data_IF_332650910651
#
_entry.id   IF_332650910651
#
_cell.length_a   1.000
_cell.length_b   1.000
_cell.length_c   1.000
_cell.angle_alpha   90.00
_cell.angle_beta   90.00
_cell.angle_gamma   90.00
#
_symmetry.space_group_name_H-M   'P 1'
#
loop_
_entity.id
_entity.type
_entity.pdbx_description
1 polymer ?
#
# COMPACT_ATOMS: atom_id res chain seq x y z
N UNK A 1 -21.47 4.94 1.01
CA UNK A 1 -21.54 4.43 -0.11
C UNK A 1 -21.89 2.73 -0.08
N UNK A 2 -21.94 2.54 0.81
CA UNK A 2 -22.34 1.03 1.43
C UNK A 2 -23.68 1.31 1.95
N UNK A 3 -23.92 2.21 2.59
CA UNK A 3 -25.23 2.13 2.94
C UNK A 3 -26.18 3.34 3.08
N UNK A 4 -25.47 4.16 2.02
CA UNK A 4 -26.40 5.36 1.39
C UNK A 4 -27.16 6.23 2.75
N UNK A 5 -25.94 6.10 4.04
CA UNK A 5 -26.26 6.95 5.35
C UNK A 5 -25.47 8.69 5.03
N UNK A 6 -26.01 9.50 5.42
CA UNK A 6 -25.50 10.67 5.18
C UNK A 6 -24.10 10.76 6.06
N UNK A 7 -22.88 11.03 5.44
CA UNK A 7 -21.39 11.54 6.57
C UNK A 7 -21.43 12.95 6.51
N UNK A 8 -20.42 12.68 8.18
CA UNK A 8 -20.31 14.15 8.57
C UNK A 8 -18.86 14.25 8.18
N UNK A 9 -18.46 15.40 8.01
CA UNK A 9 -17.14 15.84 8.19
C UNK A 9 -16.30 16.73 9.37
N UNK A 10 -16.00 15.82 10.23
CA UNK A 10 -15.19 16.67 11.66
C UNK A 10 -13.51 16.17 11.38
N UNK A 11 -12.64 17.62 11.73
CA UNK A 11 -11.64 17.42 12.14
C UNK A 11 -11.34 16.84 13.26
N UNK A 12 -9.85 15.85 13.33
CA UNK A 12 -9.00 14.87 14.42
C UNK A 12 -7.61 14.85 13.82
N UNK A 13 -7.05 15.09 15.20
CA UNK A 13 -5.20 14.79 14.85
C UNK A 13 -5.18 13.60 14.64
N UNK A 14 -4.13 13.53 13.58
CA UNK A 14 -3.73 12.37 12.75
C UNK A 14 -1.87 12.77 12.52
N UNK A 15 -1.37 12.00 12.54
CA UNK A 15 -0.20 11.75 11.65
C UNK A 15 -0.15 11.74 10.45
N UNK A 16 1.13 12.59 10.36
CA UNK A 16 1.57 12.76 8.33
C UNK A 16 2.39 12.28 7.78
N UNK A 17 2.91 11.94 6.87
CA UNK A 17 4.30 11.99 6.13
C UNK A 17 4.00 12.97 5.10
N UNK A 18 4.74 13.67 5.56
CA UNK A 18 5.30 15.17 4.38
C UNK A 18 5.47 14.36 3.30
N UNK A 19 4.55 14.23 2.17
CA UNK A 19 5.33 14.24 0.58
C UNK A 19 5.40 15.14 0.04
N UNK A 20 4.77 16.33 0.48
CA UNK A 20 4.96 17.53 0.18
C UNK A 20 6.18 17.88 -0.01
N UNK A 21 7.36 17.59 1.10
CA UNK A 21 8.71 17.70 0.75
C UNK A 21 9.51 17.06 -0.23
N UNK A 22 8.98 15.81 -1.17
CA UNK A 22 9.57 14.95 -1.63
C UNK A 22 9.34 14.58 -3.08
N UNK A 23 8.26 16.06 -3.46
CA UNK A 23 7.44 15.72 -4.41
C UNK A 23 8.29 15.64 -5.99
N UNK A 24 9.20 16.15 -6.13
CA UNK A 24 10.28 16.36 -7.57
C UNK A 24 11.01 14.92 -6.86
N UNK A 25 11.56 14.43 -6.06
CA UNK A 25 12.04 13.09 -6.28
C UNK A 25 11.17 12.15 -6.62
N UNK A 26 9.65 12.48 -5.97
CA UNK A 26 8.66 11.29 -6.82
C UNK A 26 8.57 11.27 -7.90
N UNK A 27 8.35 12.75 -8.72
CA UNK A 27 8.40 12.68 -10.54
C UNK A 27 9.44 12.00 -10.60
N UNK A 28 10.62 12.65 -10.26
CA UNK A 28 11.97 12.09 -11.11
C UNK A 28 12.17 10.38 -11.02
N UNK A 29 11.74 9.77 -9.78
CA UNK A 29 11.95 8.41 -9.82
C UNK A 29 10.60 8.22 -10.81
N UNK A 30 9.77 8.31 -10.43
CA UNK A 30 8.54 8.02 -11.81
C UNK A 30 9.05 8.16 -13.06
N UNK A 31 9.53 9.04 -13.70
CA UNK A 31 10.43 9.31 -14.98
C UNK A 31 11.46 8.21 -15.20
N UNK A 32 11.50 7.39 -14.49
CA UNK A 32 12.42 6.39 -14.44
C UNK A 32 12.39 4.91 -14.81
N UNK A 33 10.61 5.24 -14.90
CA UNK A 33 9.87 3.71 -14.77
C UNK A 33 9.03 4.05 -16.36
N UNK A 34 9.44 2.74 -16.92
CA UNK A 34 8.89 1.92 -18.22
C UNK A 34 7.30 1.49 -18.11
N UNK A 35 6.60 2.46 -18.08
CA UNK A 35 4.85 2.51 -17.87
C UNK A 35 4.14 2.03 -18.91
N UNK A 36 3.41 0.93 -19.23
CA UNK A 36 2.93 0.50 -20.48
C UNK A 36 1.25 -0.04 -20.26
N UNK A 37 0.47 1.03 -20.49
CA UNK A 37 1.07 2.19 -21.62
C UNK A 37 1.74 3.71 -21.47
N UNK A 38 2.64 4.19 -21.88
CA UNK A 38 2.78 5.18 -21.02
C UNK A 38 2.13 6.44 -20.76
N UNK A 39 1.19 6.16 -21.37
CA UNK A 39 0.02 7.62 -21.22
C UNK A 39 -0.21 7.45 -19.73
N UNK A 40 -0.35 5.94 -18.80
CA UNK A 40 -0.39 6.05 -17.77
C UNK A 40 0.57 6.78 -16.62
N UNK A 41 1.71 6.51 -16.93
CA UNK A 41 2.84 7.20 -15.98
C UNK A 41 3.20 8.89 -16.30
N UNK A 42 3.23 9.07 -17.82
CA UNK A 42 3.06 10.37 -17.43
C UNK A 42 2.08 11.83 -17.38
N UNK A 43 0.91 10.95 -17.71
CA UNK A 43 -0.98 11.51 -17.25
C UNK A 43 -1.47 11.44 -16.27
N UNK A 44 -1.88 10.03 -16.12
CA UNK A 44 -3.11 9.99 -14.52
C UNK A 44 -2.00 9.48 -12.89
N UNK A 45 -0.96 9.07 -13.35
CA UNK A 45 -0.09 8.59 -12.35
C UNK A 45 0.74 10.25 -12.11
N UNK A 46 1.55 10.69 -12.92
CA UNK A 46 2.34 11.61 -13.26
C UNK A 46 1.92 13.00 -12.94
N UNK A 47 0.55 13.19 -13.16
CA UNK A 47 -0.27 14.50 -12.94
C UNK A 47 -0.62 14.84 -11.26
N UNK A 48 -1.07 12.86 -10.80
CA UNK A 48 -0.98 13.07 -9.36
C UNK A 48 0.23 13.05 -8.53
N UNK A 49 1.25 13.19 -8.82
CA UNK A 49 2.41 13.37 -7.94
C UNK A 49 3.08 14.55 -7.83
N UNK A 50 2.76 15.46 -9.06
CA UNK A 50 2.75 16.62 -8.93
C UNK A 50 2.16 17.26 -8.16
N UNK A 51 0.96 17.01 -7.73
CA UNK A 51 0.02 17.42 -6.82
C UNK A 51 -0.42 16.64 -5.84
N UNK A 52 0.71 15.63 -5.58
CA UNK A 52 1.00 15.11 -4.40
C UNK A 52 0.35 15.98 -2.93
N UNK A 53 -0.76 15.24 -1.78
CA UNK A 53 -0.54 15.48 -0.71
C UNK A 53 -0.07 15.03 0.25
N UNK A 54 -0.27 15.39 1.57
CA UNK A 54 0.80 14.96 2.67
C UNK A 54 -0.25 13.62 3.15
N UNK A 55 0.37 12.55 3.13
CA UNK A 55 -0.10 10.98 3.33
C UNK A 55 -0.46 11.11 4.81
N UNK A 56 -1.61 11.21 4.86
CA UNK A 56 -2.84 10.83 6.61
C UNK A 56 -1.62 9.23 6.69
N UNK A 57 -0.82 9.01 7.94
CA UNK A 57 -0.26 7.59 8.01
C UNK A 57 -1.11 6.92 9.35
N UNK A 58 -1.71 7.60 10.21
CA UNK A 58 -2.39 6.70 11.17
C UNK A 58 -3.81 6.66 10.68
N UNK A 59 -4.43 5.30 11.27
CA UNK A 59 -5.77 4.68 11.75
C UNK A 59 -6.19 4.67 12.84
N UNK A 60 -7.56 5.15 13.30
CA UNK A 60 -8.09 4.79 14.41
C UNK A 60 -8.83 3.37 14.47
N UNK A 61 -7.93 2.68 14.41
CA UNK A 61 -8.64 1.23 14.46
C UNK A 61 -8.16 -0.11 15.50
N UNK A 62 -8.91 -1.18 15.88
CA UNK A 62 -8.23 -2.01 17.07
C UNK A 62 -7.14 -2.25 15.89
N UNK A 63 -7.07 -3.44 14.77
CA UNK A 63 -6.81 -4.30 14.58
C UNK A 63 -5.83 -3.41 13.43
N UNK A 64 -4.41 -3.72 13.10
CA UNK A 64 -3.24 -3.17 12.12
C UNK A 64 -2.04 -3.49 12.70
N UNK A 65 -0.91 -2.62 11.76
CA UNK A 65 0.15 -2.36 12.24
C UNK A 65 0.06 -1.29 13.71
N UNK A 66 0.57 -1.28 14.85
CA UNK A 66 0.61 -0.50 15.52
C UNK A 66 1.50 0.65 15.12
N UNK A 67 1.57 2.09 15.27
CA UNK A 67 2.31 3.15 15.17
C UNK A 67 3.24 3.02 16.22
N UNK A 68 4.59 2.90 15.76
CA UNK A 68 5.78 2.57 16.69
C UNK A 68 6.40 4.13 17.72
N UNK A 69 5.43 4.58 18.02
CA UNK A 69 5.84 5.94 18.47
C UNK A 69 5.36 6.19 19.83
N UNK A 70 6.16 6.58 20.91
CA UNK A 70 5.95 6.83 22.12
C UNK A 70 5.97 7.81 22.49
N UNK A 71 5.23 8.81 23.10
CA UNK A 71 4.99 9.89 23.76
C UNK A 71 5.40 10.01 25.29
N UNK A 72 5.24 11.22 25.41
CA UNK A 72 6.46 11.36 26.81
C UNK A 72 4.78 13.07 27.26
N UNK A 73 4.49 13.33 28.65
CA UNK A 73 4.34 14.57 28.89
C UNK A 73 4.64 15.28 28.82
N UNK A 74 6.23 15.94 28.72
CA UNK A 74 7.35 16.63 28.63
C UNK A 74 6.77 17.16 27.14
N UNK A 75 6.76 16.50 26.13
CA UNK A 75 6.52 16.56 24.38
C UNK A 75 7.41 15.63 23.98
N UNK A 76 8.10 15.26 24.38
CA UNK A 76 9.03 14.35 23.93
C UNK A 76 8.18 13.31 22.93
N UNK A 77 8.67 13.00 22.07
CA UNK A 77 8.47 11.57 20.91
C UNK A 77 9.68 10.69 20.71
N UNK A 78 9.34 9.72 20.78
CA UNK A 78 10.56 8.52 20.19
C UNK A 78 9.57 7.58 19.16
N UNK A 79 10.85 7.52 18.22
CA UNK A 79 10.18 6.38 17.13
C UNK A 79 10.72 4.87 17.82
N UNK A 80 10.43 4.12 17.99
CA UNK A 80 11.24 2.65 17.70
C UNK A 80 11.76 2.41 16.62
N UNK A 81 12.77 1.52 16.59
CA UNK A 81 13.31 1.11 15.06
C UNK A 81 13.34 -0.77 15.05
N UNK A 82 13.32 -0.89 16.82
CA UNK A 82 13.43 -2.16 16.71
C UNK A 82 13.29 -2.75 18.08
N UNK A 83 13.24 -4.25 18.06
CA UNK A 83 12.43 -5.20 19.05
C UNK A 83 14.06 -4.80 20.01
N UNK A 84 14.95 -4.43 19.82
CA UNK A 84 16.36 -4.74 20.51
C UNK A 84 16.72 -3.24 21.19
N UNK A 85 16.07 -1.97 20.73
CA UNK A 85 16.11 -0.64 21.07
C UNK A 85 14.60 -0.88 22.24
N UNK A 86 13.52 -1.13 21.54
CA UNK A 86 12.71 -1.02 22.54
C UNK A 86 12.82 -2.22 24.27
N UNK A 87 13.31 -3.05 24.32
CA UNK A 87 14.01 -3.58 24.97
C UNK A 87 14.70 -3.45 26.00
N UNK A 88 15.88 -2.45 25.04
CA UNK A 88 16.69 -1.67 25.70
C UNK A 88 16.27 -0.57 26.33
N UNK A 89 15.08 0.34 26.12
CA UNK A 89 14.88 1.23 26.77
C UNK A 89 13.43 0.89 27.58
N UNK A 90 13.12 -0.23 27.82
CA UNK A 90 11.73 -0.74 28.47
C UNK A 90 12.42 -1.37 29.95
N UNK A 91 11.67 -0.70 30.77
CA UNK A 91 11.73 -1.73 32.00
C UNK A 91 10.65 -3.16 31.95
N UNK A 92 9.61 -3.27 31.32
CA UNK A 92 8.38 -4.28 31.14
C UNK A 92 8.60 -4.64 29.72
N UNK A 93 9.36 -4.87 29.03
CA UNK A 93 8.99 -5.44 27.64
C UNK A 93 9.41 -6.73 27.54
N UNK A 94 8.24 -7.73 27.33
CA UNK A 94 8.96 -9.19 27.12
C UNK A 94 9.81 -9.57 26.45
N UNK A 95 10.27 -10.50 26.90
CA UNK A 95 11.68 -11.19 25.61
C UNK A 95 10.83 -11.72 24.35
N UNK A 96 9.30 -11.63 24.56
CA UNK A 96 8.70 -12.26 23.48
C UNK A 96 8.11 -11.29 23.25
N UNK A 97 7.90 -10.44 23.09
CA UNK A 97 6.68 -9.19 22.98
C UNK A 97 5.95 -9.73 21.28
N UNK A 98 4.67 -9.72 21.68
CA UNK A 98 3.80 -9.90 20.29
C UNK A 98 3.68 -7.64 20.33
N UNK A 99 4.25 -7.52 18.73
CA UNK A 99 3.67 -6.29 18.23
C UNK A 99 2.65 -6.02 17.96
N UNK A 100 1.56 -6.27 18.65
CA UNK A 100 -0.14 -5.86 17.92
C UNK A 100 -0.67 -5.76 19.20
N UNK A 101 -1.74 -4.72 19.52
CA UNK A 101 -2.81 -4.67 20.49
C UNK A 101 -3.16 -6.07 20.91
N UNK A 102 -3.44 -6.01 22.40
CA UNK A 102 -3.12 -5.19 23.50
C UNK A 102 -1.41 -5.28 23.68
N UNK A 103 -0.83 -5.99 23.65
CA UNK A 103 0.55 -6.25 24.01
C UNK A 103 1.35 -5.36 23.93
N UNK A 104 1.40 -4.79 22.80
CA UNK A 104 2.63 -3.64 22.73
C UNK A 104 2.45 -2.35 23.03
N UNK A 105 0.54 -2.34 23.47
CA UNK A 105 -0.16 -1.18 24.07
C UNK A 105 0.47 -0.91 25.81
N UNK A 106 0.64 -2.17 26.46
CA UNK A 106 1.33 -1.66 27.79
C UNK A 106 2.51 -2.10 28.09
N UNK A 107 3.43 -1.58 26.68
CA UNK A 107 4.97 -1.94 27.10
C UNK A 107 5.35 0.05 26.69
N UNK A 108 5.90 0.41 28.06
CA UNK A 108 6.39 1.82 28.59
C UNK A 108 8.00 1.61 28.09
N UNK A 109 8.65 3.11 28.22
CA UNK A 109 9.81 3.27 27.34
C UNK A 109 10.31 4.40 28.40
N UNK A 110 11.48 4.76 29.00
CA UNK A 110 12.35 5.78 29.80
C UNK A 110 12.21 7.24 28.36
N UNK A 111 11.67 8.12 29.08
CA UNK A 111 12.23 9.25 28.12
C UNK A 111 13.31 9.53 27.84
N UNK A 112 14.14 9.74 26.76
CA UNK A 112 15.40 10.23 26.84
C UNK A 112 15.62 11.82 27.86
N UNK A 113 14.65 12.89 27.49
CA UNK A 113 14.85 13.85 28.39
C UNK A 113 14.48 14.47 29.42
N UNK A 114 13.14 13.59 29.91
CA UNK A 114 13.18 14.13 31.00
C UNK A 114 13.18 12.78 32.39
N UNK A 115 13.51 11.10 31.85
CA UNK A 115 13.61 10.10 32.41
C UNK A 115 12.39 9.51 32.91
N UNK A 116 11.01 10.24 32.48
CA UNK A 116 9.48 9.87 32.79
C UNK A 116 9.28 8.45 31.98
N UNK A 117 8.54 7.77 32.12
CA UNK A 117 7.70 6.71 31.33
C UNK A 117 7.04 7.37 30.27
N UNK A 118 7.12 6.53 28.97
CA UNK A 118 6.16 7.12 28.14
C UNK A 118 5.73 6.16 27.27
N UNK A 119 3.87 6.43 26.40
CA UNK A 119 3.05 5.44 26.43
C UNK A 119 3.17 5.12 24.94
N UNK A 120 2.85 4.20 24.14
CA UNK A 120 2.92 4.31 23.17
C UNK A 120 1.45 5.06 22.51
N UNK A 121 1.60 5.92 21.05
CA UNK A 121 0.09 6.74 20.52
C UNK A 121 -0.75 5.09 20.57
N UNK A 122 -2.01 5.63 20.25
CA UNK A 122 -3.03 4.45 19.93
C UNK A 122 -3.17 4.35 18.92
N UNK A 123 -3.09 5.06 17.69
CA UNK A 123 -3.17 4.57 16.46
C UNK A 123 -2.22 3.70 15.94
N UNK A 124 -3.12 3.00 14.74
CA UNK A 124 -2.18 1.45 13.94
C UNK A 124 -2.14 2.66 12.35
N UNK A 125 -0.91 1.89 11.77
CA UNK A 125 -0.53 2.57 10.84
C UNK A 125 -1.57 1.99 9.35
N UNK A 126 -1.56 3.32 8.60
CA UNK A 126 -2.15 2.84 7.52
C UNK A 126 -1.86 1.81 6.46
N UNK A 127 -3.16 0.70 5.97
CA UNK A 127 -2.09 -0.77 5.41
C UNK A 127 -2.11 0.04 4.09
N UNK A 128 -2.30 0.39 3.17
CA UNK A 128 -1.36 1.06 2.26
C UNK A 128 0.34 1.08 2.93
N UNK A 129 0.63 1.59 4.00
CA UNK A 129 2.35 1.61 4.13
C UNK A 129 2.97 0.25 4.61
N UNK A 130 2.56 -0.43 5.00
CA UNK A 130 2.39 -2.08 5.23
C UNK A 130 2.58 -2.74 3.78
N UNK A 131 1.87 -2.76 2.63
CA UNK A 131 1.57 -2.71 1.56
C UNK A 131 2.54 -2.66 0.41
N UNK A 132 3.19 -1.00 1.18
CA UNK A 132 4.12 -0.13 -0.16
C UNK A 132 5.79 -0.77 0.59
N UNK A 133 5.44 -1.39 1.78
CA UNK A 133 7.03 -1.77 2.73
C UNK A 133 7.43 -3.24 2.02
N UNK A 134 6.40 -3.95 1.55
CA UNK A 134 6.52 -5.36 1.00
C UNK A 134 7.89 -5.34 0.21
N UNK A 135 8.53 -4.35 -1.12
CA UNK A 135 9.81 -4.58 -1.63
C UNK A 135 11.29 -5.13 -0.67
N UNK A 136 11.05 -4.48 0.61
CA UNK A 136 12.48 -4.72 1.64
C UNK A 136 11.88 -5.64 2.85
N UNK A 137 10.49 -5.42 3.34
CA UNK A 137 10.19 -6.18 4.74
C UNK A 137 10.03 -7.54 4.28
N UNK A 138 9.20 -7.76 3.36
CA UNK A 138 9.78 -9.37 2.94
C UNK A 138 10.94 -9.94 3.42
N UNK A 139 11.91 -9.53 3.07
CA UNK A 139 13.52 -9.42 3.26
C UNK A 139 13.97 -9.96 4.50
N UNK A 140 13.26 -8.90 5.55
CA UNK A 140 13.26 -8.55 6.53
C UNK A 140 14.85 -7.12 6.96
N UNK A 141 14.74 -6.46 5.42
CA UNK A 141 15.92 -5.70 5.40
C UNK A 141 15.66 -4.37 6.12
N UNK A 142 17.08 -3.33 6.86
CA UNK A 142 18.26 -4.19 6.87
C UNK A 142 18.63 -5.25 7.75
N UNK A 143 17.76 -5.59 8.35
CA UNK A 143 18.67 -6.92 9.73
C UNK A 143 19.28 -8.10 8.91
N UNK A 144 18.20 -8.41 8.02
CA UNK A 144 18.92 -9.96 7.09
C UNK A 144 18.67 -9.41 5.45
N UNK A 145 19.16 -10.93 5.10
CA UNK A 145 18.68 -10.81 3.82
C UNK A 145 19.05 -9.64 2.69
N UNK A 146 20.13 -9.27 3.02
CA UNK A 146 20.80 -8.01 2.31
C UNK A 146 21.20 -8.12 0.55
N UNK A 147 21.79 -9.16 0.69
CA UNK A 147 22.06 -9.38 -0.40
C UNK A 147 21.01 -10.10 -1.80
N UNK A 148 20.05 -10.46 -1.15
CA UNK A 148 18.71 -10.69 -1.44
C UNK A 148 18.14 -9.74 -2.52
N UNK A 149 17.65 -8.37 -1.41
CA UNK A 149 17.05 -7.54 -1.24
C UNK A 149 18.50 -6.81 -2.15
N UNK A 150 19.27 -6.88 -2.30
CA UNK A 150 20.13 -5.56 -3.32
C UNK A 150 20.31 -6.27 -5.11
N UNK A 151 20.03 -7.64 -5.00
CA UNK A 151 19.79 -8.70 -6.25
C UNK A 151 18.34 -8.15 -7.10
N UNK A 152 17.19 -7.97 -5.86
CA UNK A 152 15.78 -8.06 -6.42
C UNK A 152 15.39 -6.63 -6.14
N UNK A 153 16.20 -5.65 -5.87
CA UNK A 153 15.34 -4.36 -5.97
C UNK A 153 16.09 -3.27 -6.69
N UNK A 154 15.50 -2.48 -7.57
CA UNK A 154 13.98 -2.40 -8.20
C UNK A 154 13.50 -4.02 -8.49
N UNK A 155 12.04 -3.97 -8.51
CA UNK A 155 11.84 -5.47 -8.98
C UNK A 155 11.69 -4.98 -10.61
N UNK A 156 11.83 -5.98 -11.63
CA UNK A 156 11.86 -6.32 -12.88
C UNK A 156 10.16 -5.82 -13.80
N UNK A 157 9.34 -5.89 -13.26
CA UNK A 157 7.96 -5.30 -13.21
C UNK A 157 7.44 -5.83 -12.34
N UNK A 158 5.99 -5.25 -12.26
CA UNK A 158 5.02 -5.22 -11.25
C UNK A 158 3.85 -5.54 -12.62
N UNK A 159 2.73 -5.84 -12.42
CA UNK A 159 1.57 -5.61 -12.84
C UNK A 159 0.07 -5.59 -12.16
N UNK A 160 -0.89 -4.72 -12.22
CA UNK A 160 -2.37 -4.35 -11.77
C UNK A 160 -3.03 -3.63 -12.38
N UNK A 161 -4.38 -3.11 -12.01
CA UNK A 161 -4.90 -2.65 -12.65
C UNK A 161 -4.92 -0.79 -12.73
N UNK A 162 -5.52 -0.13 -13.19
CA UNK A 162 -5.08 0.85 -13.52
C UNK A 162 -5.42 2.01 -11.92
N UNK A 163 -6.57 1.32 -11.29
CA UNK A 163 -6.91 2.27 -10.27
C UNK A 163 -5.40 1.81 -8.80
N UNK A 164 -4.76 1.05 -8.85
CA UNK A 164 -3.53 1.20 -8.42
C UNK A 164 -2.58 2.30 -8.73
N UNK A 165 -2.66 3.19 -9.25
CA UNK A 165 -2.05 4.25 -9.22
C UNK A 165 -2.57 5.43 -8.11
N UNK A 166 -3.65 4.89 -7.37
CA UNK A 166 -4.47 5.59 -6.51
C UNK A 166 -4.11 4.53 -4.93
N UNK A 167 -3.47 3.94 -5.27
CA UNK A 167 -3.38 2.71 -4.29
C UNK A 167 -1.84 2.16 -3.87
N UNK A 168 -1.62 0.93 -4.87
CA UNK A 168 -0.54 0.42 -4.59
C UNK A 168 0.97 0.57 -5.39
N UNK A 169 0.46 0.96 -6.37
CA UNK A 169 1.96 1.82 -7.17
C UNK A 169 2.35 2.83 -7.28
N UNK A 170 1.54 3.92 -6.15
CA UNK A 170 1.69 5.29 -5.28
C UNK A 170 2.60 4.73 -3.83
N UNK A 171 1.74 4.16 -3.32
CA UNK A 171 2.61 3.62 -2.15
C UNK A 171 4.36 2.97 -1.97
N UNK A 172 3.97 2.08 -2.79
CA UNK A 172 5.43 1.42 -3.76
C UNK A 172 6.33 2.63 -3.64
N UNK A 173 5.60 3.20 -5.00
CA UNK A 173 7.01 4.35 -4.99
C UNK A 173 7.13 5.65 -3.56
N UNK A 174 6.33 5.97 -3.39
CA UNK A 174 6.18 6.49 -1.98
C UNK A 174 7.36 6.34 -0.67
N UNK A 175 7.37 5.06 -0.47
CA UNK A 175 8.41 4.62 0.59
C UNK A 175 9.39 4.27 -0.20
N UNK A 176 10.05 3.36 -1.70
CA UNK A 176 10.94 3.85 -2.07
C UNK A 176 11.44 5.03 -2.00
N UNK A 177 11.00 5.90 -2.29
CA UNK A 177 11.09 7.55 -2.52
C UNK A 177 11.81 7.89 -1.26
N UNK A 178 10.99 7.78 -0.11
CA UNK A 178 11.79 8.02 1.23
C UNK A 178 12.82 7.68 1.74
N UNK A 179 12.98 6.04 1.18
CA UNK A 179 13.93 5.04 2.01
C UNK A 179 15.31 5.29 1.01
N UNK A 180 15.18 4.76 -0.16
CA UNK A 180 16.06 4.53 -1.20
C UNK A 180 16.24 5.74 -2.31
N UNK A 181 15.45 6.97 -2.54
CA UNK A 181 15.54 7.66 -3.27
C UNK A 181 15.71 7.01 -4.74
N UNK A 182 14.88 5.77 -5.13
CA UNK A 182 14.71 4.94 -5.97
C UNK A 182 13.50 4.53 -6.14
N UNK A 183 13.01 4.48 -7.54
CA UNK A 183 12.10 3.60 -7.96
C UNK A 183 12.07 1.98 -7.70
N UNK A 184 10.60 1.63 -6.87
CA UNK A 184 11.01 -0.02 -6.78
C UNK A 184 10.52 -1.12 -7.65
N UNK A 185 9.89 -0.27 -8.65
CA UNK A 185 10.05 -1.18 -10.02
C UNK A 185 10.68 0.08 -11.18
N UNK A 186 11.03 -0.95 -12.48
CA UNK A 186 11.41 -0.41 -13.37
C UNK A 186 10.15 -0.96 -14.53
N UNK A 187 9.32 -1.40 -14.99
CA UNK A 187 8.59 -1.36 -15.47
C UNK A 187 7.14 -2.05 -15.04
N UNK A 188 6.02 -1.23 -15.73
CA UNK A 188 4.95 -1.09 -14.84
C UNK A 188 3.71 -1.78 -16.03
N UNK A 189 3.38 -2.67 -15.88
CA UNK A 189 2.26 -3.02 -16.64
C UNK A 189 0.65 -3.17 -16.28
N UNK A 190 -0.09 -1.76 -16.63
CA UNK A 190 -1.30 -1.68 -16.26
C UNK A 190 -2.72 -1.95 -16.91
N UNK A 191 -3.32 -2.82 -16.17
CA UNK A 191 -4.54 -3.42 -16.83
C UNK A 191 -5.66 -2.69 -16.60
N UNK A 192 -6.39 -2.99 -17.89
CA UNK A 192 -7.75 -2.11 -17.84
C UNK A 192 -8.74 -2.69 -16.50
N UNK A 193 -9.69 -2.37 -16.81
CA UNK A 193 -11.09 -2.62 -15.90
C UNK A 193 -11.37 -3.88 -16.79
N UNK A 194 -12.37 -4.93 -16.05
CA UNK A 194 -13.07 -6.03 -16.56
C UNK A 194 -14.45 -4.48 -16.41
N UNK A 195 -15.48 -5.27 -17.54
CA UNK A 195 -16.97 -4.46 -17.30
C UNK A 195 -17.72 -5.48 -17.60
N UNK A 196 -19.06 -5.48 -17.57
CA UNK A 196 -19.79 -6.37 -17.76
C UNK A 196 -20.08 -6.04 -19.50
N UNK A 197 -21.17 -6.98 -19.96
CA UNK A 197 -21.83 -7.24 -21.03
C UNK A 197 -21.28 -5.90 -21.78
N UNK A 198 -22.41 -4.78 -20.96
CA UNK A 198 -22.49 -3.42 -21.42
C UNK A 198 -21.24 -2.38 -21.29
N UNK A 199 -20.52 -3.12 -20.98
CA UNK A 199 -19.42 -2.27 -20.90
C UNK A 199 -19.11 -1.61 -19.08
N UNK A 200 -19.99 -1.76 -18.27
CA UNK A 200 -20.44 -0.79 -17.03
C UNK A 200 -19.04 -1.67 -16.32
N UNK A 201 -18.80 -0.74 -15.29
CA UNK A 201 -17.33 -1.37 -14.46
C UNK A 201 -18.61 -2.24 -13.65
N UNK A 202 -18.07 -3.40 -13.06
CA UNK A 202 -18.38 -4.55 -12.19
C UNK A 202 -18.14 -3.89 -10.59
N UNK A 203 -19.25 -4.19 -9.95
CA UNK A 203 -19.73 -3.86 -8.85
C UNK A 203 -20.19 -4.71 -7.68
N UNK A 204 -20.41 -5.08 -6.72
CA UNK A 204 -20.85 -5.96 -6.10
C UNK A 204 -22.74 -4.99 -5.81
N UNK A 205 -22.24 -3.51 -5.18
CA UNK A 205 -23.97 -2.66 -5.16
C UNK A 205 -24.44 -2.82 -5.93
N UNK A 206 -23.88 -3.02 -7.48
CA UNK A 206 -24.94 -2.69 -8.77
C UNK A 206 -25.38 -4.27 -8.88
N UNK A 207 -25.01 -5.38 -8.60
CA UNK A 207 -25.23 -6.69 -8.75
C UNK A 207 -25.09 -7.09 -10.17
N UNK A 208 -23.77 -6.35 -11.06
CA UNK A 208 -23.44 -6.73 -11.90
C UNK A 208 -22.27 -7.65 -11.99
N UNK A 209 -21.45 -8.25 -10.83
CA UNK A 209 -20.26 -8.37 -10.84
C UNK A 209 -20.53 -10.19 -11.10
N UNK A 210 -19.52 -10.86 -11.60
CA UNK A 210 -19.53 -12.36 -12.35
C UNK A 210 -18.54 -12.45 -11.01
N UNK A 211 -19.10 -13.86 -9.93
CA UNK A 211 -18.12 -15.08 -9.33
C UNK A 211 -17.01 -15.48 -10.42
N UNK A 212 -16.27 -15.35 -9.89
CA UNK A 212 -14.60 -15.59 -10.39
C UNK A 212 -14.93 -17.33 -10.17
N UNK A 213 -15.09 -17.96 -9.72
CA UNK A 213 -15.43 -19.26 -8.93
C UNK A 213 -16.56 -19.96 -9.97
N UNK A 214 -17.68 -19.50 -9.94
CA UNK A 214 -18.70 -19.81 -11.08
C UNK A 214 -18.39 -19.41 -12.22
N UNK A 215 -17.64 -18.78 -12.93
CA UNK A 215 -17.14 -18.91 -14.19
C UNK A 215 -16.39 -20.00 -14.53
N UNK A 216 -15.08 -20.20 -13.80
CA UNK A 216 -14.21 -21.04 -13.91
C UNK A 216 -15.01 -22.54 -13.66
N UNK A 217 -16.34 -22.65 -12.84
CA UNK A 217 -16.64 -23.94 -13.53
C UNK A 217 -17.83 -24.01 -14.41
N UNK A 218 -17.80 -22.92 -14.98
CA UNK A 218 -18.77 -22.78 -16.12
C UNK A 218 -17.99 -23.08 -17.48
N UNK A 219 -16.72 -22.17 -17.54
CA UNK A 219 -16.07 -22.36 -18.46
C UNK A 219 -15.01 -23.19 -18.64
N UNK A 220 -13.82 -23.33 -17.22
CA UNK A 220 -12.36 -23.69 -16.94
C UNK A 220 -11.80 -22.23 -16.95
N UNK A 221 -10.41 -22.56 -16.70
CA UNK A 221 -9.86 -21.85 -16.10
C UNK A 221 -8.64 -21.85 -17.60
N UNK A 222 -9.10 -22.06 -18.47
CA UNK A 222 -7.90 -22.75 -20.12
C UNK A 222 -8.70 -21.68 -20.21
N UNK A 223 -10.16 -21.52 -21.19
CA UNK A 223 -10.81 -20.69 -21.79
C UNK A 223 -10.89 -19.22 -21.42
N UNK A 224 -11.40 -18.94 -19.55
CA UNK A 224 -11.34 -17.59 -19.32
C UNK A 224 -9.71 -17.31 -19.76
N UNK A 225 -8.38 -17.78 -19.14
CA UNK A 225 -7.20 -16.93 -19.34
C UNK A 225 -7.18 -16.79 -21.24
N UNK A 226 -7.45 -18.04 -21.70
CA UNK A 226 -7.23 -17.75 -23.26
C UNK A 226 -7.95 -16.09 -23.55
N UNK A 227 -9.35 -16.24 -23.08
CA UNK A 227 -10.24 -15.32 -23.78
C UNK A 227 -9.61 -13.77 -23.24
N UNK A 228 -8.77 -13.33 -22.02
CA UNK A 228 -8.08 -11.81 -21.34
C UNK A 228 -7.07 -11.94 -22.29
N UNK A 229 -6.21 -13.43 -22.84
CA UNK A 229 -5.20 -12.58 -23.64
C UNK A 229 -5.39 -12.42 -25.27
N UNK A 230 -6.28 -13.06 -25.56
CA UNK A 230 -6.86 -12.73 -27.15
C UNK A 230 -7.65 -11.52 -27.33
N UNK A 231 -8.11 -11.47 -26.49
CA UNK A 231 -9.58 -10.43 -26.84
C UNK A 231 -9.34 -8.87 -27.25
N UNK A 232 -7.71 -8.47 -25.97
CA UNK A 232 -7.54 -6.79 -25.90
C UNK A 232 -6.34 -7.19 -25.28
N UNK A 233 -5.61 -5.82 -26.27
CA UNK A 233 -4.55 -5.58 -25.10
C UNK A 233 -4.84 -5.48 -23.79
N UNK A 234 -3.84 -5.77 -22.63
CA UNK A 234 -3.76 -5.78 -21.05
C UNK A 234 -4.64 -4.29 -20.69
N UNK A 235 -4.15 -3.44 -21.41
CA UNK A 235 -4.25 -2.03 -20.51
C UNK A 235 -5.58 -1.47 -21.20
N UNK A 236 -6.44 -2.35 -21.97
CA UNK A 236 -7.98 -1.42 -22.98
C UNK A 236 -8.84 -2.14 -21.57
N UNK A 237 -9.66 -1.54 -21.76
CA UNK A 237 -11.14 -2.06 -20.75
C UNK A 237 -11.57 -3.57 -21.27
N UNK A 238 -11.58 -5.09 -20.57
CA UNK A 238 -12.12 -6.11 -21.25
C UNK A 238 -13.56 -6.10 -20.33
N UNK A 239 -14.59 -6.33 -21.42
CA UNK A 239 -15.95 -6.61 -21.53
C UNK A 239 -16.26 -8.72 -20.91
N UNK A 240 -16.38 -8.43 -19.73
CA UNK A 240 -16.33 -9.97 -19.88
C UNK A 240 -18.02 -11.13 -19.57
N UNK A 241 -18.44 -11.59 -20.37
CA UNK A 241 -19.86 -12.21 -20.54
C UNK A 241 -19.23 -13.62 -21.20
N UNK A 242 -20.53 -14.94 -20.68
CA UNK A 242 -20.36 -15.87 -21.15
C UNK A 242 -20.20 -16.26 -22.32
N UNK A 243 -21.26 -15.05 -23.12
CA UNK A 243 -20.69 -15.52 -24.81
C UNK A 243 -19.49 -15.45 -25.59
N UNK A 244 -18.97 -14.42 -24.93
CA UNK A 244 -17.74 -13.98 -25.17
C UNK A 244 -16.73 -14.98 -24.70
N UNK A 245 -16.29 -15.36 -23.78
CA UNK A 245 -15.80 -16.89 -23.24
C UNK A 245 -15.94 -17.72 -23.83
N UNK A 246 -16.89 -18.37 -24.74
CA UNK A 246 -17.32 -19.24 -25.75
C UNK A 246 -17.23 -19.31 -26.78
N UNK A 247 -17.18 -18.05 -27.23
CA UNK A 247 -16.48 -17.61 -28.51
C UNK A 247 -14.91 -17.06 -29.00
N UNK A 248 -14.31 -17.31 -27.86
CA UNK A 248 -12.88 -17.39 -27.86
C UNK A 248 -11.87 -19.01 -27.74
#
# INVERSE_FOLDING_TARGET
WRCDTPLIYYARESWFIKMTAVRDKLVKNNDTVNWIPESIGKGRFGDWLKNVQDWGLSRNRYWGTPLNIWECECGCRHAIGSKEELRSMSDNCPENIELHRPFIDAVTIKCPECGKQMHRVTEVIDCWFDSGSMPFAQWHYPFENQDIFEKHFPADFISEAVDQTRGWFYSLLAISTLLFNKAPYENVIVLGHVQDADGQKMSKSKGNAVDPFDALQKHGADAIRWYFYENSAPWLPNRFHDKAVTEG
#
